data_IF_923670097099
#
_entry.id   IF_923670097099
#
_cell.length_a   1.000
_cell.length_b   1.000
_cell.length_c   1.000
_cell.angle_alpha   90.00
_cell.angle_beta   90.00
_cell.angle_gamma   90.00
#
_symmetry.space_group_name_H-M   'P 1'
#
loop_
_entity.id
_entity.type
_entity.pdbx_description
1 polymer ?
#
# COMPACT_ATOMS: atom_id res chain seq x y z
N UNK A 1 -7.45 -4.15 9.91
CA UNK A 1 -7.24 -3.50 8.83
C UNK A 1 -6.28 -4.00 7.88
N UNK A 2 -4.74 -4.57 8.33
CA UNK A 2 -3.75 -4.25 6.89
C UNK A 2 -4.38 -5.66 5.82
N UNK A 3 -5.08 -6.96 7.13
CA UNK A 3 -5.34 -8.39 6.03
C UNK A 3 -6.15 -7.89 5.15
N UNK A 4 -7.61 -7.23 5.52
CA UNK A 4 -8.59 -6.65 4.89
C UNK A 4 -8.46 -6.14 3.49
N UNK A 5 -7.71 -5.01 3.61
CA UNK A 5 -6.90 -3.99 2.57
C UNK A 5 -6.32 -4.74 1.67
N UNK A 6 -5.27 -5.73 1.91
CA UNK A 6 -4.68 -7.05 1.18
C UNK A 6 -5.87 -7.54 0.43
N UNK A 7 -6.64 -8.35 1.51
CA UNK A 7 -7.96 -9.24 0.00
C UNK A 7 -8.47 -8.23 -0.69
N UNK A 8 -9.07 -7.18 0.11
CA UNK A 8 -9.31 -6.11 -1.11
C UNK A 8 -9.12 -5.80 -2.34
N UNK A 9 -7.85 -5.25 -2.09
CA UNK A 9 -6.80 -4.50 -3.00
C UNK A 9 -6.76 -5.92 -4.18
N UNK A 10 -6.25 -7.19 -3.51
CA UNK A 10 -6.25 -8.66 -4.39
C UNK A 10 -7.39 -8.95 -5.03
N UNK A 11 -8.35 -8.88 -4.58
CA UNK A 11 -9.40 -9.46 -5.62
C UNK A 11 -10.20 -8.29 -6.53
N UNK A 12 -9.44 -6.82 -6.45
CA UNK A 12 -9.68 -5.56 -6.99
C UNK A 12 -10.73 -4.85 -7.06
N UNK A 13 -11.26 -5.34 -5.61
CA UNK A 13 -12.67 -4.51 -5.09
C UNK A 13 -12.02 -3.06 -4.64
N UNK A 14 -10.47 -2.80 -4.27
CA UNK A 14 -10.26 -1.21 -4.30
C UNK A 14 -9.10 -0.96 -5.04
N UNK A 15 -9.17 0.10 -5.39
CA UNK A 15 -8.09 1.24 -6.44
C UNK A 15 -7.30 2.08 -5.84
N UNK A 16 -6.28 1.88 -6.05
CA UNK A 16 -5.44 2.73 -5.61
C UNK A 16 -5.07 4.19 -6.31
N UNK A 17 -4.95 5.03 -5.86
CA UNK A 17 -4.45 6.14 -6.95
C UNK A 17 -3.31 6.83 -6.93
N UNK A 18 -2.26 7.27 -7.63
CA UNK A 18 -1.08 8.53 -7.18
C UNK A 18 -1.53 9.40 -6.35
N UNK A 19 -0.44 9.52 -5.72
CA UNK A 19 -0.14 10.81 -5.18
C UNK A 19 0.56 12.25 -5.62
N UNK A 20 0.71 13.09 -4.89
CA UNK A 20 1.67 13.89 -5.36
C UNK A 20 2.98 13.83 -5.18
N UNK A 21 3.37 12.79 -4.33
CA UNK A 21 4.59 12.30 -3.80
C UNK A 21 4.90 10.77 -4.27
N UNK A 22 6.00 10.93 -5.43
CA UNK A 22 6.38 9.71 -5.72
C UNK A 22 6.63 8.22 -4.81
N UNK A 23 5.61 7.41 -4.82
CA UNK A 23 5.82 6.10 -3.91
C UNK A 23 5.15 6.28 -3.32
N UNK A 24 4.13 6.96 -2.69
CA UNK A 24 2.91 7.02 -1.75
C UNK A 24 1.47 7.24 -2.68
N UNK A 25 0.81 5.99 -2.50
CA UNK A 25 -0.54 5.44 -2.92
C UNK A 25 -1.49 6.09 -2.18
N UNK A 26 -2.62 6.20 -2.10
CA UNK A 26 -3.88 6.37 -1.79
C UNK A 26 -5.31 6.19 -1.88
N UNK A 27 -5.99 5.59 -1.07
CA UNK A 27 -7.55 5.20 -1.59
C UNK A 27 -8.44 6.20 -0.80
N UNK A 28 -9.39 6.73 -0.73
CA UNK A 28 -10.18 7.54 -0.69
C UNK A 28 -11.39 6.95 -0.34
N UNK A 29 -12.01 7.43 0.72
CA UNK A 29 -13.60 6.85 1.76
C UNK A 29 -13.91 7.81 1.67
N UNK A 30 -15.45 7.87 2.52
CA UNK A 30 -16.41 9.40 2.07
C UNK A 30 -15.73 10.63 3.46
N UNK A 31 -15.19 9.14 4.85
CA UNK A 31 -14.71 10.66 5.64
C UNK A 31 -13.41 10.27 5.92
N UNK A 32 -12.71 9.41 5.42
CA UNK A 32 -11.49 8.68 5.77
C UNK A 32 -10.24 8.17 4.63
N UNK A 33 -9.15 8.98 4.56
CA UNK A 33 -7.94 8.36 3.32
C UNK A 33 -7.18 7.09 4.13
N UNK A 34 -6.51 6.52 3.13
CA UNK A 34 -5.71 5.23 3.94
C UNK A 34 -4.25 6.02 2.98
N UNK A 35 -3.05 6.24 3.04
CA UNK A 35 -2.19 5.68 2.08
C UNK A 35 -0.54 5.08 2.44
N UNK A 36 -0.25 4.26 1.68
CA UNK A 36 0.50 3.73 1.76
C UNK A 36 1.62 4.26 0.83
N UNK A 37 3.64 4.35 1.96
CA UNK A 37 4.65 4.85 1.99
C UNK A 37 5.50 3.82 1.88
N UNK A 38 6.23 4.05 1.51
CA UNK A 38 7.79 3.31 1.47
C UNK A 38 8.98 4.18 2.19
N UNK A 39 9.15 4.30 3.31
CA UNK A 39 10.29 4.95 3.42
C UNK A 39 11.66 4.35 4.18
N UNK A 40 12.44 5.29 3.90
CA UNK A 40 13.69 4.45 3.96
C UNK A 40 13.98 4.52 5.46
N UNK A 41 14.09 3.25 5.43
CA UNK A 41 15.34 3.68 7.19
C UNK A 41 16.40 4.17 7.83
N UNK A 42 16.20 4.93 9.06
CA UNK A 42 17.15 5.90 9.38
C UNK A 42 17.93 4.84 9.47
N UNK A 43 18.26 3.50 10.30
CA UNK A 43 19.15 3.11 10.79
C UNK A 43 19.65 1.88 9.78
N UNK A 44 21.24 2.37 9.26
CA UNK A 44 21.58 1.44 8.06
C UNK A 44 22.05 0.19 8.10
N UNK A 45 22.15 -0.32 9.80
CA UNK A 45 22.39 -1.60 10.26
C UNK A 45 20.81 -2.74 9.72
N UNK A 46 19.80 -2.31 9.65
CA UNK A 46 18.10 -2.69 9.51
C UNK A 46 17.95 -2.92 8.22
N UNK A 47 16.88 -3.34 7.78
CA UNK A 47 16.64 -3.02 6.41
C UNK A 47 16.30 -1.87 5.50
N UNK A 48 16.59 -2.03 4.13
CA UNK A 48 17.13 -0.58 3.59
C UNK A 48 15.27 -0.06 3.90
N UNK A 49 14.49 -0.25 3.76
CA UNK A 49 12.84 0.39 3.45
C UNK A 49 11.81 0.05 4.77
N UNK A 50 11.08 0.74 5.50
CA UNK A 50 9.89 0.71 6.17
C UNK A 50 8.77 0.72 5.21
N UNK A 51 7.97 0.02 5.22
CA UNK A 51 6.40 0.35 4.77
C UNK A 51 5.34 0.96 5.95
N UNK A 52 4.81 1.90 5.56
CA UNK A 52 3.46 2.95 6.83
C UNK A 52 2.70 2.71 5.59
N UNK A 53 1.44 2.65 7.04
CA UNK A 53 -0.02 3.01 6.37
C UNK A 53 -0.19 4.38 7.20
N UNK A 54 -0.89 5.02 6.84
CA UNK A 54 -1.14 6.39 7.33
C UNK A 54 -2.91 6.87 6.78
N UNK A 55 -3.38 6.98 8.13
CA UNK A 55 -4.87 7.30 8.05
C UNK A 55 -5.22 8.62 8.21
N UNK A 56 -6.29 9.23 7.05
CA UNK A 56 -6.72 10.58 7.11
C UNK A 56 -7.34 11.18 7.54
N UNK A 57 -8.56 12.05 8.26
CA UNK A 57 -9.82 12.51 8.33
C UNK A 57 -10.38 13.00 6.77
N UNK A 58 -11.50 13.74 7.09
CA UNK A 58 -11.73 14.32 5.88
C UNK A 58 -11.66 15.49 5.35
N UNK A 59 -10.86 16.40 7.11
CA UNK A 59 -9.83 17.75 6.56
C UNK A 59 -8.74 17.29 5.73
N UNK A 60 -8.12 16.26 5.74
CA UNK A 60 -6.93 15.60 5.41
C UNK A 60 -5.90 15.87 5.94
N UNK A 61 -5.98 16.26 7.78
CA UNK A 61 -5.48 15.74 9.25
C UNK A 61 -5.30 14.34 9.46
N UNK A 62 -3.58 14.06 9.41
CA UNK A 62 -3.05 12.68 9.71
C UNK A 62 -3.58 11.98 11.20
N UNK A 63 -4.69 11.36 11.03
CA UNK A 63 -4.78 10.24 12.52
C UNK A 63 -4.35 9.59 13.54
N UNK A 64 -3.48 8.81 12.20
CA UNK A 64 -2.63 7.71 12.88
C UNK A 64 -1.77 7.43 11.38
N UNK A 65 -0.55 6.75 12.31
CA UNK A 65 0.27 6.00 11.01
C UNK A 65 1.21 5.11 11.62
N UNK A 66 0.90 3.95 11.03
CA UNK A 66 1.62 2.50 11.46
C UNK A 66 2.39 2.26 10.36
N UNK A 67 3.64 1.34 11.05
CA UNK A 67 4.49 0.70 10.08
C UNK A 67 4.93 -0.96 9.94
N UNK A 68 5.24 -1.73 9.47
CA UNK A 68 5.33 -3.23 9.53
C UNK A 68 6.08 -3.75 10.85
N UNK A 69 6.68 -2.83 11.57
CA UNK A 69 7.29 -2.98 12.65
C UNK A 69 6.46 -2.87 13.71
N UNK A 70 5.42 -1.93 14.03
CA UNK A 70 4.70 -1.75 14.68
C UNK A 70 3.26 -3.07 14.54
N UNK A 71 3.26 -3.61 13.20
CA UNK A 71 2.42 -4.20 13.02
C UNK A 71 2.81 -6.36 13.57
N UNK A 72 4.10 -5.97 13.39
CA UNK A 72 4.64 -7.34 13.70
C UNK A 72 4.61 -8.24 14.69
N UNK A 73 3.59 -7.94 16.04
CA UNK A 73 3.65 -8.40 16.86
C UNK A 73 2.21 -8.88 16.93
N UNK A 74 1.22 -8.42 16.13
CA UNK A 74 -0.23 -8.25 16.23
C UNK A 74 -0.19 -9.27 14.69
N UNK A 75 0.13 -9.81 14.07
CA UNK A 75 0.46 -10.35 13.18
C UNK A 75 -0.24 -11.75 13.52
N UNK A 76 -1.52 -12.38 12.76
CA UNK A 76 -2.01 -13.92 13.27
C UNK A 76 -0.98 -14.98 12.17
N UNK A 77 -0.65 -14.62 11.43
CA UNK A 77 0.10 -16.13 10.99
C UNK A 77 1.79 -15.40 10.95
N UNK A 78 2.42 -16.80 11.41
CA UNK A 78 3.90 -17.07 11.76
C UNK A 78 4.47 -17.24 10.68
N UNK A 79 4.03 -17.42 9.35
CA UNK A 79 5.00 -18.15 8.25
C UNK A 79 5.12 -16.62 7.27
N UNK A 80 4.73 -15.06 7.87
CA UNK A 80 4.66 -14.08 6.89
C UNK A 80 5.16 -13.16 8.16
N UNK A 81 5.85 -12.47 7.31
CA UNK A 81 6.21 -11.38 8.26
C UNK A 81 5.31 -9.93 7.78
N UNK A 82 5.21 -8.96 9.15
CA UNK A 82 3.96 -7.94 8.47
C UNK A 82 5.06 -7.28 7.36
N UNK A 83 6.28 -7.24 7.69
CA UNK A 83 7.18 -6.63 6.49
C UNK A 83 6.82 -7.20 5.03
N UNK A 84 6.76 -8.32 4.47
CA UNK A 84 6.42 -9.37 3.47
C UNK A 84 4.79 -8.66 2.89
N UNK A 85 4.35 -8.89 4.23
CA UNK A 85 2.53 -8.43 3.92
C UNK A 85 2.65 -7.05 3.26
N UNK A 86 3.08 -6.20 3.76
CA UNK A 86 2.96 -4.97 3.28
C UNK A 86 3.75 -4.85 1.90
N UNK A 87 4.70 -5.39 1.84
CA UNK A 87 5.35 -5.43 0.79
C UNK A 87 4.89 -5.78 -0.75
N UNK A 88 3.72 -7.10 -0.13
CA UNK A 88 2.71 -7.27 -0.83
C UNK A 88 1.85 -6.22 -1.61
N UNK A 89 1.20 -5.59 -0.59
CA UNK A 89 -0.03 -4.76 -1.01
C UNK A 89 0.76 -3.30 -1.50
N UNK A 90 1.80 -3.20 -0.53
CA UNK A 90 2.73 -2.13 -1.93
C UNK A 90 2.47 -2.15 -3.38
N UNK A 91 3.23 -3.37 -3.53
CA UNK A 91 3.27 -3.78 -5.13
C UNK A 91 1.92 -3.53 -5.73
N UNK A 92 0.74 -4.59 -4.66
CA UNK A 92 -0.27 -4.29 -5.53
C UNK A 92 -0.94 -3.05 -5.86
N UNK A 93 -0.69 -2.10 -4.54
CA UNK A 93 -0.95 -0.71 -4.62
C UNK A 93 -0.88 -0.16 -5.71
N UNK A 94 0.84 0.17 -5.95
CA UNK A 94 1.38 0.59 -7.05
C UNK A 94 0.74 0.09 -8.34
N UNK A 95 0.56 -1.17 -8.75
CA UNK A 95 0.00 -1.24 -9.46
C UNK A 95 -1.39 -1.22 -10.14
N UNK A 96 -2.35 -1.06 -8.89
CA UNK A 96 -3.21 -1.08 -9.13
C UNK A 96 -3.20 1.44 -9.88
N UNK A 97 -2.72 1.89 -8.78
CA UNK A 97 -2.65 3.56 -9.03
C UNK A 97 -1.85 3.68 -10.54
N UNK A 98 -0.83 2.84 -10.93
CA UNK A 98 -0.29 3.17 -12.12
C UNK A 98 -1.05 2.72 -13.55
N UNK A 99 -1.68 1.70 -13.19
CA UNK A 99 -3.14 0.94 -14.02
C UNK A 99 -2.47 0.08 -15.46
N UNK A 100 -1.15 -0.79 -14.60
CA UNK A 100 -0.43 -1.79 -15.12
C UNK A 100 -1.51 -2.46 -15.80
N UNK A 101 -2.65 -3.09 -15.36
CA UNK A 101 -3.43 -4.08 -16.30
C UNK A 101 -3.85 -3.77 -17.18
N UNK A 102 -4.42 -2.35 -17.08
CA UNK A 102 -4.61 -1.66 -18.53
C UNK A 102 -3.84 -1.47 -19.72
N UNK A 103 -2.75 -1.04 -18.97
CA UNK A 103 -1.43 -0.71 -20.06
C UNK A 103 -1.15 -1.70 -20.86
N UNK A 104 -1.18 -3.21 -20.04
CA UNK A 104 -0.61 -4.29 -20.51
C UNK A 104 -1.90 -4.90 -21.82
N UNK A 105 -2.91 -4.59 -21.24
CA UNK A 105 -4.10 -5.12 -22.31
C UNK A 105 -4.17 -3.87 -23.63
N UNK A 106 -4.01 -2.83 -23.18
CA UNK A 106 -3.55 -1.84 -24.58
C UNK A 106 -2.52 -2.03 -25.63
N UNK A 107 -1.28 -2.60 -24.59
CA UNK A 107 -0.63 -2.86 -25.51
C UNK A 107 -0.88 -4.42 -26.34
N UNK A 108 -1.32 -5.63 -25.65
CA UNK A 108 -1.50 -6.69 -26.54
C UNK A 108 -2.39 -6.54 -27.25
N UNK A 109 -3.67 -5.40 -27.57
CA UNK A 109 -4.29 -4.96 -28.34
C UNK A 109 -4.28 -4.71 -29.71
N UNK A 110 -3.09 -3.84 -29.27
CA UNK A 110 -2.37 -2.99 -30.33
C UNK A 110 -1.01 -4.42 -30.75
N UNK A 111 -0.77 -5.09 -30.58
CA UNK A 111 -0.24 -6.20 -30.64
C UNK A 111 -0.80 -6.88 -31.18
N UNK A 112 -2.07 -6.97 -31.59
CA UNK A 112 -3.08 -8.30 -31.61
C UNK A 112 -3.43 -7.56 -33.35
#
# INVERSE_FOLDING_TARGET
LIELLYDLTKSQGLVWQETEVDGVYQISFPTYSVSLSRRRNPDPEEAEKDYWISIYNSDGKLIDEISDVDLQSDFSNPELTAFQYMGELYDMARRSAMGVENAIQEILAQLG
#
